data_IF_502093891786
#
_entry.id   IF_502093891786
#
_cell.length_a   1.000
_cell.length_b   1.000
_cell.length_c   1.000
_cell.angle_alpha   90.00
_cell.angle_beta   90.00
_cell.angle_gamma   90.00
#
_symmetry.space_group_name_H-M   'P 1'
#
loop_
_entity.id
_entity.type
_entity.pdbx_description
1 polymer ?
#
# COMPACT_ATOMS: atom_id res chain seq x y z
N UNK A 1 0.53 10.54 13.49
CA UNK A 1 1.75 9.42 14.15
C UNK A 1 1.34 9.83 15.79
N UNK A 2 1.49 11.43 15.85
CA UNK A 2 1.76 11.57 17.60
C UNK A 2 0.47 10.82 18.24
N UNK A 3 -0.96 10.80 17.42
CA UNK A 3 -1.80 10.20 18.35
C UNK A 3 -1.47 8.63 18.84
N UNK A 4 -0.94 7.89 17.55
CA UNK A 4 -0.95 6.50 17.97
C UNK A 4 0.49 6.56 18.29
N UNK A 5 1.24 7.14 18.66
CA UNK A 5 2.81 6.74 19.33
C UNK A 5 2.81 7.07 20.53
N UNK A 6 2.13 8.43 20.90
CA UNK A 6 1.72 9.23 22.50
C UNK A 6 0.26 9.09 23.10
N UNK A 7 -0.49 9.36 22.49
CA UNK A 7 -1.57 9.26 22.98
C UNK A 7 -2.95 8.46 22.29
N UNK A 8 -2.64 6.94 22.95
CA UNK A 8 -3.61 6.25 22.70
C UNK A 8 -5.24 6.23 23.14
N UNK A 9 -4.96 7.32 24.23
CA UNK A 9 -6.71 7.22 24.54
C UNK A 9 -7.38 8.16 23.82
N UNK A 10 -6.73 8.91 22.99
CA UNK A 10 -7.60 9.90 22.07
C UNK A 10 -7.38 9.41 20.99
N UNK A 11 -6.73 8.45 20.22
CA UNK A 11 -6.94 7.29 19.01
C UNK A 11 -8.02 6.77 19.06
N UNK A 12 -7.91 5.90 20.69
CA UNK A 12 -9.05 4.98 20.45
C UNK A 12 -10.59 5.93 20.70
N UNK A 13 -10.49 7.14 20.86
CA UNK A 13 -11.77 7.72 20.65
C UNK A 13 -12.05 8.61 19.15
N UNK A 14 -11.00 8.67 18.54
CA UNK A 14 -11.33 9.05 17.17
C UNK A 14 -11.68 8.11 16.66
N UNK A 15 -11.11 6.56 16.45
CA UNK A 15 -10.72 5.30 15.78
C UNK A 15 -11.22 4.22 16.58
N UNK A 16 -12.44 4.47 16.79
CA UNK A 16 -13.12 3.75 17.89
C UNK A 16 -14.27 2.67 16.75
N UNK A 17 -14.51 1.61 16.81
CA UNK A 17 -15.32 0.57 16.51
C UNK A 17 -16.29 0.38 17.70
N UNK A 18 -16.74 1.28 18.00
CA UNK A 18 -17.89 1.00 19.35
C UNK A 18 -19.19 0.48 18.73
N UNK A 19 -19.59 0.86 17.59
CA UNK A 19 -20.98 0.71 16.30
C UNK A 19 -20.52 -0.48 15.95
N UNK A 20 -19.95 -1.61 15.29
CA UNK A 20 -19.01 -2.21 14.56
C UNK A 20 -19.22 -3.15 15.14
N UNK A 21 -19.51 -4.53 15.27
CA UNK A 21 -19.09 -5.77 15.69
C UNK A 21 -18.90 -6.39 14.68
N UNK A 22 -17.55 -6.56 14.56
CA UNK A 22 -16.80 -7.48 13.54
C UNK A 22 -17.61 -8.78 13.53
N UNK A 23 -17.64 -9.66 14.36
CA UNK A 23 -18.28 -10.49 14.51
C UNK A 23 -19.75 -11.05 14.01
N UNK A 24 -20.67 -9.96 13.42
CA UNK A 24 -21.70 -9.31 12.78
C UNK A 24 -21.49 -10.35 11.35
N UNK A 25 -20.57 -10.21 10.90
CA UNK A 25 -20.52 -11.05 9.37
C UNK A 25 -19.65 -12.54 9.46
N UNK A 26 -19.80 -13.24 9.33
CA UNK A 26 -18.67 -14.53 9.12
C UNK A 26 -17.44 -14.58 8.57
N UNK A 27 -16.66 -14.81 8.97
CA UNK A 27 -15.19 -14.71 8.33
C UNK A 27 -14.85 -15.03 7.13
N UNK A 28 -15.88 -16.23 6.66
CA UNK A 28 -15.83 -17.11 5.11
C UNK A 28 -16.95 -16.08 4.36
N UNK A 29 -17.32 -15.50 4.74
CA UNK A 29 -18.13 -14.29 3.48
C UNK A 29 -17.49 -13.09 3.47
N UNK A 30 -16.37 -12.42 4.31
CA UNK A 30 -15.67 -11.94 4.38
C UNK A 30 -14.50 -12.00 3.36
N UNK A 31 -14.20 -12.84 3.10
CA UNK A 31 -12.53 -13.63 2.43
C UNK A 31 -13.30 -13.44 0.92
N UNK A 32 -12.66 -12.84 0.05
CA UNK A 32 -12.46 -12.61 -1.36
C UNK A 32 -11.17 -13.66 -2.14
N UNK A 33 -11.54 -14.55 -2.47
CA UNK A 33 -10.85 -15.24 -3.09
C UNK A 33 -10.19 -15.19 -4.53
N UNK A 34 -10.87 -14.42 -5.11
CA UNK A 34 -10.42 -13.41 -5.95
C UNK A 34 -9.70 -11.73 -5.61
N UNK A 35 -8.29 -12.13 -5.10
CA UNK A 35 -7.29 -11.27 -4.79
C UNK A 35 -6.75 -10.94 -6.38
N UNK A 36 -6.55 -9.66 -6.66
CA UNK A 36 -5.92 -9.38 -8.17
C UNK A 36 -4.83 -9.27 -7.84
N UNK A 37 -4.36 -10.18 -7.15
CA UNK A 37 -2.45 -10.82 -7.99
C UNK A 37 -2.13 -10.49 -9.10
N UNK A 38 -2.98 -10.24 -10.22
CA UNK A 38 -2.47 -10.37 -11.61
C UNK A 38 -2.06 -9.07 -12.34
N UNK A 39 -2.30 -8.13 -11.49
CA UNK A 39 -2.23 -6.57 -12.81
C UNK A 39 -0.53 -6.14 -12.55
N UNK A 40 0.81 -6.63 -11.81
CA UNK A 40 1.65 -6.50 -11.58
C UNK A 40 3.03 -6.41 -12.98
N UNK A 41 3.05 -7.98 -13.80
CA UNK A 41 3.84 -8.20 -14.75
C UNK A 41 3.68 -7.11 -15.79
N UNK A 42 3.07 -6.20 -16.17
CA UNK A 42 2.95 -5.33 -16.94
C UNK A 42 3.94 -4.50 -16.77
N UNK A 43 4.49 -3.95 -15.96
CA UNK A 43 5.89 -2.95 -15.10
C UNK A 43 7.25 -3.92 -15.72
N UNK A 44 7.58 -4.90 -15.42
CA UNK A 44 8.52 -5.60 -15.88
C UNK A 44 9.15 -5.28 -17.22
N UNK A 45 8.80 -5.25 -18.24
CA UNK A 45 8.91 -4.93 -19.54
C UNK A 45 9.26 -3.00 -19.72
N UNK A 46 8.37 -2.91 -19.33
CA UNK A 46 9.24 -1.21 -18.49
C UNK A 46 9.99 -0.66 -18.58
N UNK A 47 10.05 -1.58 -17.31
CA UNK A 47 10.89 -1.14 -16.43
C UNK A 47 12.85 -1.46 -16.78
N UNK A 48 12.54 -3.08 -17.86
CA UNK A 48 13.68 -3.60 -18.09
C UNK A 48 13.98 -2.41 -19.60
N UNK A 49 12.53 -1.46 -20.28
CA UNK A 49 13.35 -1.07 -21.25
C UNK A 49 13.92 0.48 -21.21
N UNK A 50 13.42 0.99 -19.79
CA UNK A 50 13.87 2.31 -18.81
C UNK A 50 15.75 1.90 -18.72
N UNK A 51 15.76 0.57 -18.25
CA UNK A 51 17.28 0.21 -17.54
C UNK A 51 18.14 0.44 -18.88
N UNK A 52 17.66 -0.32 -19.51
CA UNK A 52 18.70 -0.32 -20.89
C UNK A 52 19.02 1.06 -21.59
N UNK A 53 17.95 1.87 -21.59
CA UNK A 53 18.42 3.52 -22.21
C UNK A 53 18.86 4.18 -21.29
N UNK A 54 19.28 3.76 -19.70
CA UNK A 54 19.57 4.54 -18.69
C UNK A 54 20.94 5.19 -19.24
N UNK A 55 21.85 4.45 -20.00
CA UNK A 55 23.24 5.26 -20.92
C UNK A 55 23.02 6.53 -21.60
N UNK A 56 21.51 6.86 -22.01
CA UNK A 56 21.81 7.51 -23.18
C UNK A 56 21.52 8.66 -23.14
N UNK A 57 20.48 8.94 -21.87
CA UNK A 57 20.28 10.05 -21.19
C UNK A 57 19.49 10.08 -19.49
N UNK A 58 20.39 11.40 -19.25
CA UNK A 58 19.95 11.56 -17.76
C UNK A 58 18.02 11.14 -17.71
N UNK A 59 17.52 11.82 -18.69
CA UNK A 59 15.68 11.46 -18.31
C UNK A 59 15.45 9.75 -17.96
N UNK A 60 16.16 8.99 -18.75
CA UNK A 60 15.92 7.59 -18.25
C UNK A 60 16.39 7.02 -17.03
N UNK A 61 17.19 7.90 -16.53
CA UNK A 61 17.56 8.05 -14.77
C UNK A 61 16.28 7.89 -14.31
N UNK A 62 16.17 9.16 -14.51
CA UNK A 62 14.63 9.58 -13.60
C UNK A 62 13.21 8.32 -13.83
N UNK A 63 12.96 8.22 -14.92
CA UNK A 63 11.98 7.46 -15.58
C UNK A 63 12.63 6.27 -14.96
N UNK A 64 13.22 5.70 -15.01
CA UNK A 64 13.94 3.89 -14.14
C UNK A 64 13.80 4.27 -12.62
N UNK A 65 13.63 5.57 -11.92
CA UNK A 65 14.00 5.48 -10.53
C UNK A 65 12.04 5.67 -10.14
N UNK A 66 11.06 6.58 -11.18
CA UNK A 66 9.77 6.58 -10.73
C UNK A 66 8.87 5.46 -11.15
N UNK A 67 9.38 4.21 -11.86
CA UNK A 67 8.74 3.29 -12.66
C UNK A 67 9.29 2.19 -11.47
N UNK A 68 10.55 2.19 -10.30
CA UNK A 68 10.64 1.56 -9.26
C UNK A 68 9.66 1.59 -7.76
N UNK A 69 9.31 2.99 -7.69
CA UNK A 69 8.58 3.65 -7.20
C UNK A 69 7.06 3.55 -6.95
N UNK A 70 6.21 3.43 -8.23
CA UNK A 70 5.13 2.91 -8.83
C UNK A 70 5.04 1.56 -8.33
N UNK A 71 5.99 0.80 -8.99
CA UNK A 71 6.23 -0.93 -8.50
C UNK A 71 5.78 -1.28 -7.01
N UNK A 72 6.70 -0.20 -6.01
CA UNK A 72 6.61 -0.56 -4.82
C UNK A 72 5.48 -0.11 -4.18
N UNK A 73 5.00 0.90 -4.84
CA UNK A 73 3.64 1.78 -4.34
C UNK A 73 2.22 0.84 -5.07
N UNK A 74 2.73 -0.08 -6.03
CA UNK A 74 1.81 -1.22 -6.00
C UNK A 74 1.69 -2.54 -5.20
N UNK A 75 2.66 -3.08 -5.35
CA UNK A 75 3.09 -4.15 -4.51
C UNK A 75 3.12 -4.03 -3.46
N UNK A 76 3.55 -2.95 -2.35
CA UNK A 76 2.83 -3.41 -1.36
C UNK A 76 1.55 -3.12 -0.72
N UNK A 77 0.48 -2.48 -0.61
CA UNK A 77 -0.81 -2.91 -0.86
C UNK A 77 -1.58 -3.78 -1.26
N UNK A 78 -1.19 -4.30 -2.64
CA UNK A 78 -2.04 -5.29 -3.38
C UNK A 78 -1.02 -6.43 -2.05
N UNK A 79 -0.58 -6.85 -1.86
CA UNK A 79 0.15 -7.65 -1.04
C UNK A 79 -0.50 -7.70 0.17
N UNK A 80 -0.39 -6.64 1.12
CA UNK A 80 -0.87 -6.28 2.59
C UNK A 80 -2.18 -6.15 2.16
N UNK A 81 -3.04 -5.87 1.40
CA UNK A 81 -4.79 -6.03 1.54
C UNK A 81 -4.86 -7.50 0.77
N UNK A 82 -4.11 -7.92 0.09
CA UNK A 82 -4.50 -8.88 -0.53
C UNK A 82 -4.35 -9.95 0.79
N UNK A 83 -3.22 -10.25 1.71
CA UNK A 83 -3.29 -11.00 2.72
C UNK A 83 -4.65 -10.92 3.34
N UNK A 84 -4.89 -9.66 3.99
CA UNK A 84 -6.01 -9.40 4.33
C UNK A 84 -7.87 -9.70 4.15
N UNK A 85 -7.42 -9.70 3.22
CA UNK A 85 -8.61 -9.85 2.50
C UNK A 85 -8.68 -11.46 2.41
N UNK A 86 -7.66 -12.35 2.30
CA UNK A 86 -7.58 -13.48 2.21
C UNK A 86 -7.58 -14.45 3.75
N UNK A 87 -7.76 -13.54 4.89
CA UNK A 87 -8.05 -13.50 6.26
C UNK A 87 -9.28 -12.78 6.36
N UNK A 88 -10.04 -12.43 5.76
CA UNK A 88 -11.06 -11.78 6.29
C UNK A 88 -10.97 -10.36 7.24
N UNK A 89 -9.62 -10.23 7.24
CA UNK A 89 -9.37 -9.00 8.40
C UNK A 89 -9.64 -7.61 7.86
N UNK A 90 -10.67 -6.51 8.74
CA UNK A 90 -10.64 -5.19 8.31
C UNK A 90 -10.07 -4.33 9.21
N UNK A 91 -10.19 -3.16 9.36
CA UNK A 91 -9.66 -2.14 10.02
C UNK A 91 -9.71 -2.23 11.70
N UNK A 92 -10.92 -2.72 11.97
CA UNK A 92 -11.34 -3.14 13.27
C UNK A 92 -10.14 -4.26 14.04
N UNK A 93 -10.41 -5.71 13.31
CA UNK A 93 -9.69 -6.48 13.61
C UNK A 93 -8.37 -6.29 13.82
N UNK A 94 -7.42 -5.18 13.11
CA UNK A 94 -5.86 -4.95 13.15
C UNK A 94 -5.78 -3.53 13.09
N UNK A 95 -6.00 -2.81 13.41
CA UNK A 95 -5.84 -1.50 13.49
C UNK A 95 -4.53 -0.48 12.87
N UNK A 96 -3.55 -1.39 13.54
CA UNK A 96 -2.31 -0.69 13.79
C UNK A 96 -1.22 -1.22 12.99
N UNK A 97 -1.40 -3.03 12.32
CA UNK A 97 -1.46 -2.64 11.23
C UNK A 97 -1.82 -2.14 9.73
N UNK A 98 -2.88 -1.89 9.75
CA UNK A 98 -3.83 -1.46 8.61
C UNK A 98 -3.30 0.00 8.58
N UNK A 99 -2.69 0.96 9.94
CA UNK A 99 -2.49 1.97 9.63
C UNK A 99 -0.50 2.22 8.96
N UNK A 100 0.09 1.60 9.78
CA UNK A 100 1.26 1.31 9.00
C UNK A 100 1.21 0.77 7.70
N UNK A 101 0.60 -0.13 6.92
CA UNK A 101 0.40 -0.54 5.92
C UNK A 101 -0.28 1.12 5.08
N UNK A 102 -1.28 1.94 5.53
CA UNK A 102 -1.31 3.05 5.19
C UNK A 102 -0.41 3.70 4.79
N UNK A 103 0.98 4.07 5.91
CA UNK A 103 1.71 5.16 5.69
C UNK A 103 2.70 4.55 5.07
N UNK A 104 3.34 3.49 4.79
CA UNK A 104 3.95 3.32 3.61
C UNK A 104 3.47 3.52 2.15
N UNK A 105 1.83 3.49 2.02
CA UNK A 105 1.41 3.91 1.07
C UNK A 105 2.22 4.95 0.40
N UNK A 106 1.14 5.85 1.76
CA UNK A 106 1.05 7.51 1.91
C UNK A 106 2.72 8.12 1.22
N UNK A 107 3.54 7.01 2.13
CA UNK A 107 5.35 7.56 1.77
C UNK A 107 5.49 7.26 -0.07
N UNK A 108 5.61 6.18 -0.27
CA UNK A 108 5.63 6.17 -1.98
C UNK A 108 4.68 7.21 -2.57
N UNK A 109 3.65 7.28 -2.35
CA UNK A 109 3.13 8.05 -3.26
C UNK A 109 3.05 9.90 -3.22
N UNK A 110 4.05 10.00 -2.20
CA UNK A 110 4.50 11.36 -1.48
C UNK A 110 6.02 11.55 -2.89
N UNK A 111 6.76 10.44 -2.84
CA UNK A 111 8.12 10.50 -3.11
C UNK A 111 7.74 10.68 -4.87
N UNK A 112 6.81 10.30 -5.29
CA UNK A 112 6.56 10.15 -6.71
C UNK A 112 7.02 11.91 -6.97
N UNK A 113 6.03 12.66 -6.65
CA UNK A 113 6.11 14.24 -7.16
C UNK A 113 7.64 14.59 -7.05
N UNK A 114 8.53 14.50 -5.89
CA UNK A 114 9.62 14.91 -5.25
C UNK A 114 10.62 14.37 -6.52
N UNK A 115 10.24 13.38 -6.58
CA UNK A 115 11.38 12.82 -8.13
C UNK A 115 11.46 12.84 -8.82
N UNK A 116 10.38 14.28 -9.21
CA UNK A 116 9.89 14.63 -10.61
C UNK A 116 10.61 16.36 -10.94
N UNK A 117 11.28 16.41 -9.58
CA UNK A 117 11.73 17.66 -8.81
C UNK A 117 12.99 17.89 -9.10
N UNK A 118 14.06 17.16 -9.88
CA UNK A 118 15.35 16.99 -9.96
C UNK A 118 15.73 16.72 -11.71
#
# INVERSE_FOLDING_TARGET
MEYILWNHKEFDKIYNCTGINVNDIPIEQRQYTKTNCLYNPLYFPCIYSFWKNTKTSSCYVLLFYLSLLDISLLWVPTFAFGIMSLNGVVYCSSPIFTYFVGCIILFFWAAEPIADLE
#
